data_IF_177419762292
#
_entry.id   IF_177419762292
#
_cell.length_a   1.000
_cell.length_b   1.000
_cell.length_c   1.000
_cell.angle_alpha   90.00
_cell.angle_beta   90.00
_cell.angle_gamma   90.00
#
_symmetry.space_group_name_H-M   'P 1'
#
loop_
_entity.id
_entity.type
_entity.pdbx_description
1 polymer ?
#
# COMPACT_ATOMS: atom_id res chain seq x y z
N UNK A 1 -12.57 -17.09 0.64
CA UNK A 1 -12.92 -16.42 0.32
C UNK A 1 -11.69 -16.03 -1.58
N UNK A 2 -10.64 -15.73 -0.70
CA UNK A 2 -9.48 -15.53 -1.95
C UNK A 2 -9.24 -16.64 -2.51
N UNK A 3 -8.88 -18.16 -1.32
CA UNK A 3 -8.49 -18.97 -2.28
C UNK A 3 -9.78 -19.40 -3.15
N UNK A 4 -11.15 -19.76 -2.60
CA UNK A 4 -12.14 -19.81 -3.97
C UNK A 4 -12.00 -19.31 -5.36
N UNK A 5 -11.90 -17.70 -5.23
CA UNK A 5 -11.51 -16.92 -6.29
C UNK A 5 -10.18 -17.62 -6.99
N UNK A 6 -9.14 -18.12 -6.32
CA UNK A 6 -8.35 -18.28 -7.06
C UNK A 6 -8.55 -20.00 -7.41
N UNK A 7 -9.10 -20.77 -6.85
CA UNK A 7 -9.73 -21.86 -7.63
C UNK A 7 -10.56 -21.65 -8.71
N UNK A 8 -11.32 -20.64 -8.99
CA UNK A 8 -12.27 -20.59 -9.92
C UNK A 8 -11.21 -19.78 -10.91
N UNK A 9 -10.76 -19.00 -10.88
CA UNK A 9 -9.98 -18.08 -11.57
C UNK A 9 -8.62 -19.21 -12.87
N UNK A 10 -8.48 -20.59 -11.83
CA UNK A 10 -7.88 -21.34 -12.54
C UNK A 10 -8.39 -22.51 -12.91
N UNK A 11 -9.54 -23.06 -12.34
CA UNK A 11 -10.34 -23.69 -13.13
C UNK A 11 -11.12 -22.76 -14.56
N UNK A 12 -10.99 -22.20 -14.41
CA UNK A 12 -11.54 -21.14 -15.65
C UNK A 12 -10.72 -21.12 -16.51
N UNK A 13 -9.25 -21.06 -16.26
CA UNK A 13 -8.32 -20.87 -17.00
C UNK A 13 -8.07 -19.26 -17.15
N UNK A 14 -8.56 -18.50 -16.32
CA UNK A 14 -8.65 -17.19 -16.35
C UNK A 14 -8.02 -15.90 -15.48
N UNK A 15 -7.85 -15.11 -15.60
CA UNK A 15 -6.82 -14.57 -14.67
C UNK A 15 -7.59 -13.52 -13.89
N UNK A 16 -7.09 -13.48 -12.50
CA UNK A 16 -7.92 -12.60 -10.91
C UNK A 16 -7.23 -11.49 -10.78
N UNK A 17 -7.51 -10.54 -9.96
CA UNK A 17 -6.93 -9.61 -9.13
C UNK A 17 -7.84 -8.98 -7.75
N UNK A 18 -6.79 -9.18 -7.20
CA UNK A 18 -7.34 -8.51 -5.95
C UNK A 18 -6.45 -7.61 -5.52
N UNK A 19 -6.66 -6.03 -6.02
CA UNK A 19 -6.30 -4.75 -5.37
C UNK A 19 -6.32 -4.00 -4.28
N UNK A 20 -6.16 -3.88 -2.96
CA UNK A 20 -6.50 -3.10 -1.99
C UNK A 20 -6.62 -1.81 -2.16
N UNK A 21 -5.37 -1.62 -3.05
CA UNK A 21 -4.46 -0.05 -3.28
C UNK A 21 -4.18 0.30 -4.63
N UNK A 22 -4.90 1.11 -6.10
CA UNK A 22 -4.58 1.17 -6.69
C UNK A 22 -3.57 2.37 -7.22
N UNK A 23 -3.05 2.70 -6.15
CA UNK A 23 -2.13 4.03 -6.01
C UNK A 23 -0.91 3.19 -6.65
N UNK A 24 -0.28 4.03 -7.30
CA UNK A 24 1.37 3.08 -7.73
C UNK A 24 2.28 4.24 -6.83
N UNK A 25 1.62 5.42 -6.45
CA UNK A 25 2.63 6.08 -5.15
C UNK A 25 2.82 5.78 -4.25
N UNK A 26 1.59 4.33 -3.34
CA UNK A 26 2.14 4.27 -2.54
C UNK A 26 2.96 3.02 -2.35
N UNK A 27 2.28 1.94 -3.77
CA UNK A 27 3.70 0.92 -4.19
C UNK A 27 5.10 1.53 -4.11
N UNK A 28 5.20 2.65 -4.57
CA UNK A 28 6.75 3.28 -4.45
C UNK A 28 7.04 3.79 -2.79
N UNK A 29 5.97 4.59 -2.17
CA UNK A 29 6.22 4.97 -0.94
C UNK A 29 6.85 3.41 -0.15
N UNK A 30 6.20 2.19 -0.11
CA UNK A 30 6.41 1.36 0.04
C UNK A 30 7.73 1.03 0.35
N UNK A 31 7.59 0.49 -1.00
CA UNK A 31 9.37 0.32 -1.54
C UNK A 31 10.39 1.28 -1.51
N UNK A 32 10.40 2.17 -1.27
CA UNK A 32 11.57 3.47 -0.73
C UNK A 32 11.63 3.47 1.06
N UNK A 33 10.55 3.17 1.59
CA UNK A 33 10.39 2.68 2.77
C UNK A 33 10.86 1.68 3.55
N UNK A 34 10.32 0.53 2.92
CA UNK A 34 11.37 -1.14 3.30
C UNK A 34 13.00 -0.58 2.97
N UNK A 35 13.58 -0.14 1.93
CA UNK A 35 15.25 0.22 1.63
C UNK A 35 15.25 1.12 2.74
N UNK A 36 14.99 2.14 3.07
CA UNK A 36 15.16 2.93 4.17
C UNK A 36 15.28 2.69 5.51
N UNK A 37 13.72 1.49 5.68
CA UNK A 37 14.09 1.20 7.22
C UNK A 37 15.34 0.10 7.51
N UNK A 38 15.88 -0.74 6.01
CA UNK A 38 17.26 -1.47 6.58
C UNK A 38 18.29 -0.90 7.21
N UNK A 39 17.95 0.50 6.85
CA UNK A 39 19.25 1.29 7.41
C UNK A 39 19.22 2.36 8.53
N UNK A 40 17.54 2.64 8.59
CA UNK A 40 17.57 3.58 9.85
C UNK A 40 15.65 2.97 10.53
N UNK A 41 16.24 1.93 11.25
CA UNK A 41 15.59 0.81 12.57
C UNK A 41 14.94 1.34 13.36
N UNK A 42 14.59 2.64 13.58
CA UNK A 42 13.12 2.97 14.23
C UNK A 42 12.29 3.91 13.06
N UNK A 43 11.15 3.27 13.10
CA UNK A 43 10.38 4.11 12.38
C UNK A 43 8.67 4.05 12.84
N UNK A 44 8.10 5.10 12.63
CA UNK A 44 6.89 5.20 13.04
C UNK A 44 5.38 5.78 11.57
N UNK A 45 4.60 4.95 11.74
CA UNK A 45 3.17 5.47 10.12
C UNK A 45 2.45 6.84 10.80
N UNK A 46 2.45 7.80 10.36
CA UNK A 46 1.13 8.82 9.86
C UNK A 46 0.46 8.23 9.12
N UNK A 47 -0.90 8.21 9.38
CA UNK A 47 -1.80 8.47 8.17
C UNK A 47 -2.68 9.21 8.45
N UNK A 48 -3.69 10.32 7.48
CA UNK A 48 -4.42 11.45 7.50
C UNK A 48 -5.94 11.09 5.99
N UNK A 49 -6.79 10.96 6.82
CA UNK A 49 -7.86 10.89 6.32
C UNK A 49 -9.18 11.95 6.18
N UNK A 50 -9.93 12.09 5.84
CA UNK A 50 -11.17 12.65 5.48
C UNK A 50 -11.91 12.46 6.91
N UNK A 51 -12.87 13.69 7.69
CA UNK A 51 -13.20 13.34 8.85
C UNK A 51 -14.90 12.08 9.21
N UNK A 52 -14.96 11.70 7.44
CA UNK A 52 -16.06 10.49 7.40
C UNK A 52 -15.55 9.30 7.28
N UNK A 53 -13.99 9.53 7.18
CA UNK A 53 -13.43 7.81 7.23
C UNK A 53 -13.47 7.00 8.49
N UNK A 54 -14.66 5.88 8.25
CA UNK A 54 -14.95 5.33 10.02
C UNK A 54 -13.80 4.39 10.45
N UNK A 55 -13.17 3.79 9.39
CA UNK A 55 -12.03 2.87 9.99
C UNK A 55 -10.64 3.54 10.21
N UNK A 56 -10.11 3.27 11.12
CA UNK A 56 -8.80 3.86 11.93
C UNK A 56 -8.18 2.83 12.41
N UNK A 57 -6.62 2.69 12.50
CA UNK A 57 -6.09 3.03 11.38
C UNK A 57 -6.52 2.24 9.85
N UNK A 58 -6.36 2.85 9.04
CA UNK A 58 -6.51 2.48 7.44
C UNK A 58 -5.57 1.40 6.93
N UNK A 59 -7.07 0.58 6.57
CA UNK A 59 -6.22 -0.68 6.22
C UNK A 59 -5.31 -0.65 4.96
N UNK A 60 -4.64 0.49 4.29
CA UNK A 60 -3.67 0.68 3.84
C UNK A 60 -2.14 0.92 4.67
N UNK A 61 -2.69 1.77 5.55
CA UNK A 61 -1.53 1.71 7.00
C UNK A 61 -1.51 0.51 7.76
N UNK A 62 -2.05 -0.33 7.99
CA UNK A 62 -2.15 -1.53 8.26
C UNK A 62 -0.86 -2.21 7.58
N UNK A 63 -1.51 -2.44 6.00
CA UNK A 63 -0.50 -3.37 5.45
C UNK A 63 0.72 -2.79 5.31
N UNK A 64 1.22 -1.50 4.98
CA UNK A 64 1.95 -0.71 5.55
C UNK A 64 3.08 -0.86 6.49
N UNK A 65 2.38 -0.85 7.60
CA UNK A 65 2.78 -1.68 9.01
C UNK A 65 3.74 -3.40 8.85
N UNK A 66 2.54 -4.07 8.54
CA UNK A 66 3.32 -5.12 7.89
C UNK A 66 4.15 -5.61 6.90
N UNK A 67 4.05 -4.66 6.44
CA UNK A 67 5.51 -4.88 4.84
C UNK A 67 6.69 -4.05 6.17
N UNK A 68 6.59 -3.02 6.50
CA UNK A 68 8.08 -2.84 7.15
C UNK A 68 8.49 -3.84 8.24
N UNK A 69 7.28 -4.31 9.22
CA UNK A 69 7.17 -5.26 9.97
C UNK A 69 8.58 -6.27 9.31
N UNK A 70 8.20 -6.95 8.16
CA UNK A 70 9.24 -7.70 7.99
C UNK A 70 10.56 -7.76 7.49
N UNK A 71 10.92 -6.22 7.32
CA UNK A 71 12.36 -5.44 7.72
C UNK A 71 12.56 -5.55 8.82
N UNK A 72 12.03 -4.79 10.13
CA UNK A 72 12.26 -4.04 10.95
C UNK A 72 12.07 -5.21 12.14
N UNK A 73 11.47 -6.06 11.82
CA UNK A 73 11.12 -7.21 12.99
C UNK A 73 10.10 -6.94 14.03
N UNK A 74 9.70 -5.50 14.12
CA UNK A 74 8.48 -5.36 15.08
C UNK A 74 7.37 -4.47 15.01
N UNK A 75 6.29 -4.52 15.59
CA UNK A 75 5.26 -3.62 15.15
C UNK A 75 5.64 -1.75 15.64
N UNK A 76 5.70 -1.18 14.67
CA UNK A 76 5.51 0.36 14.69
C UNK A 76 4.39 0.97 15.30
N UNK A 77 3.90 2.18 15.96
CA UNK A 77 2.52 2.77 16.09
C UNK A 77 2.89 3.30 14.62
N UNK A 78 0.94 3.13 14.48
CA UNK A 78 0.61 4.29 13.40
C UNK A 78 -0.21 5.14 14.05
N UNK A 79 -0.23 6.29 13.90
CA UNK A 79 -1.03 7.50 14.67
C UNK A 79 -2.27 8.12 12.84
N UNK A 80 -3.35 8.35 13.44
CA UNK A 80 -4.52 8.09 12.43
C UNK A 80 -5.23 9.58 12.34
N UNK A 81 -5.45 10.36 11.64
CA UNK A 81 -5.38 11.86 11.59
C UNK A 81 -6.64 11.81 11.00
N UNK A 82 -7.86 12.48 10.84
CA UNK A 82 -9.39 12.91 10.56
C UNK A 82 -9.54 13.86 10.66
N UNK A 83 -9.32 14.64 9.44
CA UNK A 83 -9.50 16.08 9.16
C UNK A 83 -10.65 16.97 7.64
N UNK A 84 -11.42 17.21 8.10
CA UNK A 84 -12.07 17.86 6.38
C UNK A 84 -10.99 18.53 5.71
N UNK A 85 -10.81 18.19 4.95
CA UNK A 85 -10.15 19.03 3.67
C UNK A 85 -9.10 17.88 2.84
N UNK A 86 -9.11 16.86 4.14
CA UNK A 86 -7.75 15.60 3.79
C UNK A 86 -8.74 14.52 2.60
N UNK A 87 -7.92 14.14 1.50
CA UNK A 87 -8.48 12.80 0.88
C UNK A 87 -8.30 11.28 1.69
N UNK A 88 -6.77 11.32 1.33
CA UNK A 88 -5.66 10.14 2.26
C UNK A 88 -4.34 10.23 1.87
N UNK A 89 -3.45 10.55 2.59
CA UNK A 89 -2.13 10.86 3.51
C UNK A 89 -1.47 9.57 3.98
N UNK A 90 -0.18 9.52 3.74
CA UNK A 90 0.32 8.58 4.27
C UNK A 90 2.01 8.50 4.52
N UNK A 91 2.42 8.43 5.52
CA UNK A 91 3.64 9.09 5.87
C UNK A 91 4.76 8.15 7.22
N UNK A 92 5.79 7.72 6.54
CA UNK A 92 6.55 7.27 7.38
C UNK A 92 7.61 8.07 7.47
N UNK A 93 7.95 8.02 9.29
CA UNK A 93 9.18 8.30 9.62
C UNK A 93 9.78 7.41 9.83
N UNK A 94 11.25 7.98 9.86
CA UNK A 94 12.41 6.79 10.15
C UNK A 94 13.44 7.57 10.75
N UNK A 95 13.69 7.48 12.31
CA UNK A 95 14.48 8.99 13.00
C UNK A 95 16.10 7.88 13.23
N UNK A 96 16.94 8.40 13.06
CA UNK A 96 18.53 8.31 14.06
C UNK A 96 18.93 9.38 14.39
N UNK A 97 19.96 9.44 15.38
CA UNK A 97 20.55 10.55 15.89
C UNK A 97 20.84 11.41 15.10
N UNK A 98 20.89 12.75 15.42
CA UNK A 98 21.12 14.00 14.45
C UNK A 98 20.19 13.97 13.28
N UNK A 99 19.02 12.98 12.86
CA UNK A 99 18.48 13.08 11.39
C UNK A 99 17.24 12.64 11.59
N UNK A 100 16.01 12.86 10.53
CA UNK A 100 15.00 12.80 10.05
C UNK A 100 14.64 11.96 8.88
N UNK A 101 14.53 10.65 8.47
CA UNK A 101 13.89 10.92 7.06
C UNK A 101 12.50 10.23 7.03
N UNK A 102 11.59 11.43 6.18
CA UNK A 102 10.38 11.40 6.18
C UNK A 102 10.12 10.95 4.51
N UNK A 103 8.96 9.57 4.32
CA UNK A 103 8.49 9.29 2.91
C UNK A 103 7.29 9.69 3.23
N UNK A 104 6.46 10.29 2.07
CA UNK A 104 4.86 10.99 2.01
C UNK A 104 4.41 10.42 1.18
N UNK A 105 3.49 9.91 0.60
CA UNK A 105 2.24 9.78 -0.25
C UNK A 105 1.12 10.79 0.05
N UNK A 106 0.84 11.70 -0.70
CA UNK A 106 -0.43 12.17 -0.82
C UNK A 106 -1.44 12.05 -2.08
N UNK A 107 -2.56 11.35 -1.91
CA UNK A 107 -3.51 11.19 -3.12
C UNK A 107 -4.33 12.75 -3.27
N UNK A 108 -4.44 13.36 -3.82
CA UNK A 108 -4.89 14.66 -4.10
C UNK A 108 -6.43 14.67 -4.55
N UNK A 109 -7.10 13.59 -5.17
CA UNK A 109 -8.03 12.70 -6.03
C UNK A 109 -8.22 11.26 -6.38
N UNK A 110 -9.17 10.91 -6.91
CA UNK A 110 -9.49 9.96 -7.16
C UNK A 110 -8.90 9.05 -8.63
N UNK A 111 -8.18 10.50 -9.01
CA UNK A 111 -7.60 9.83 -10.72
C UNK A 111 -6.46 9.20 -10.42
N UNK A 112 -5.89 9.22 -8.97
CA UNK A 112 -4.26 8.78 -8.37
C UNK A 112 -4.22 7.65 -8.78
N UNK A 113 -5.41 6.85 -8.95
CA UNK A 113 -5.90 5.17 -9.14
C UNK A 113 -5.96 4.65 -10.36
N UNK A 114 -6.12 5.58 -11.37
CA UNK A 114 -6.89 4.71 -12.52
C UNK A 114 -5.62 4.51 -13.44
N UNK A 115 -4.18 5.24 -13.36
CA UNK A 115 -2.80 4.15 -13.76
C UNK A 115 -2.81 2.51 -13.49
N UNK A 116 -3.20 3.04 -12.21
CA UNK A 116 -3.04 1.15 -11.26
C UNK A 116 -4.42 0.38 -12.11
N UNK A 117 -5.48 1.05 -12.32
CA UNK A 117 -6.44 0.19 -12.92
C UNK A 117 -6.31 -0.23 -13.96
N UNK A 118 -5.99 0.73 -15.38
CA UNK A 118 -5.40 0.58 -16.27
C UNK A 118 -4.21 -0.52 -16.70
N UNK A 119 -3.28 -0.52 -15.83
CA UNK A 119 -2.15 -1.11 -15.64
C UNK A 119 -2.50 -2.79 -15.27
N UNK A 120 -3.71 -3.15 -14.45
CA UNK A 120 -4.06 -4.10 -14.04
C UNK A 120 -4.93 -4.81 -14.83
N UNK A 121 -5.95 -3.62 -15.75
CA UNK A 121 -6.73 -4.35 -16.75
C UNK A 121 -6.17 -5.01 -18.00
N UNK A 122 -4.90 -4.19 -18.28
CA UNK A 122 -4.15 -4.50 -19.81
C UNK A 122 -3.75 -5.77 -19.67
N UNK A 123 -2.79 -6.07 -18.39
CA UNK A 123 -1.82 -7.11 -17.96
C UNK A 123 -2.36 -8.52 -17.50
N UNK A 124 -3.75 -8.19 -16.68
CA UNK A 124 -3.98 -9.42 -16.26
C UNK A 124 -5.08 -10.64 -17.23
N UNK A 125 -5.13 -9.90 -18.65
CA UNK A 125 -5.41 -11.07 -19.67
C UNK A 125 -3.92 -11.84 -20.05
N UNK A 126 -2.95 -11.61 -19.25
CA UNK A 126 -1.69 -12.44 -19.54
C UNK A 126 -1.41 -13.71 -18.33
N UNK A 127 -2.15 -13.32 -17.21
CA UNK A 127 -2.20 -13.61 -15.92
C UNK A 127 -3.16 -15.29 -16.18
N UNK A 128 -2.76 -16.35 -15.68
CA UNK A 128 -3.67 -17.87 -14.79
C UNK A 128 -3.36 -17.51 -13.59
N UNK A 129 -4.72 -17.58 -13.23
CA UNK A 129 -4.79 -17.86 -11.40
C UNK A 129 -5.48 -16.56 -11.05
N UNK A 130 -5.10 -16.13 -9.61
CA UNK A 130 -5.28 -14.77 -8.91
C UNK A 130 -3.54 -13.90 -8.98
N UNK A 131 -4.32 -12.89 -8.51
CA UNK A 131 -2.56 -11.79 -8.34
C UNK A 131 -3.42 -11.39 -7.02
N UNK A 132 -2.67 -10.75 -5.84
CA UNK A 132 -2.93 -10.08 -4.70
C UNK A 132 -1.92 -9.17 -5.18
N UNK A 133 -2.58 -7.77 -4.82
CA UNK A 133 -1.53 -6.46 -4.76
C UNK A 133 -1.16 -5.80 -6.59
N UNK A 134 -1.00 -4.80 -6.56
CA UNK A 134 -0.41 -3.99 -7.28
C UNK A 134 0.87 -4.05 -7.69
N UNK A 135 1.73 -4.72 -6.84
CA UNK A 135 2.93 -4.71 -6.95
C UNK A 135 3.65 -5.69 -8.08
N UNK A 136 2.89 -7.09 -8.24
CA UNK A 136 3.54 -7.84 -9.28
C UNK A 136 3.21 -7.20 -10.72
N UNK A 137 2.17 -6.40 -10.84
CA UNK A 137 2.28 -6.10 -12.13
C UNK A 137 2.97 -4.64 -12.54
N UNK A 138 3.50 -4.50 -11.48
CA UNK A 138 4.92 -3.32 -11.67
C UNK A 138 6.16 -3.70 -11.84
N UNK A 139 6.25 -5.36 -11.61
CA UNK A 139 7.65 -5.79 -11.95
C UNK A 139 7.69 -6.57 -13.03
N UNK A 140 6.83 -6.81 -13.61
CA UNK A 140 6.51 -7.31 -15.03
C UNK A 140 6.32 -6.73 -16.07
#
# INVERSE_FOLDING_TARGET
KTAEIEKLAVAKGLGAAIVPNFSIGMVALTKAAKVAASIMTKAEIVEMHHDTKLDAPSGTALRLKEELKTVLGYDMPIHSVRLPGLVAHHEVLLGAPGQLLTIRHDTLDRQAFVPGILLVTRKIRAVKGLIIGLEPFLET
#
